data_IF_093951198734
#
_entry.id   IF_093951198734
#
_cell.length_a   1.000
_cell.length_b   1.000
_cell.length_c   1.000
_cell.angle_alpha   90.00
_cell.angle_beta   90.00
_cell.angle_gamma   90.00
#
_symmetry.space_group_name_H-M   'P 1'
#
loop_
_entity.id
_entity.type
_entity.pdbx_description
1 polymer ?
#
# COMPACT_ATOMS: atom_id res chain seq x y z
N UNK A 1 -21.86 15.50 -44.80
CA UNK A 1 -22.25 14.61 -43.55
C UNK A 1 -21.16 14.43 -42.71
N UNK A 2 -20.65 15.35 -41.70
CA UNK A 2 -21.36 15.48 -40.54
C UNK A 2 -20.75 15.03 -39.33
N UNK A 3 -19.92 15.45 -39.03
CA UNK A 3 -19.18 15.25 -37.76
C UNK A 3 -19.65 16.49 -36.86
N UNK A 4 -20.98 16.53 -36.60
CA UNK A 4 -21.52 17.26 -35.65
C UNK A 4 -22.57 16.03 -34.78
N UNK A 5 -22.00 15.31 -33.71
CA UNK A 5 -23.02 15.16 -32.47
C UNK A 5 -21.44 14.84 -31.64
N UNK A 6 -20.45 15.22 -31.75
CA UNK A 6 -19.83 14.42 -30.72
C UNK A 6 -19.91 15.70 -29.62
N UNK A 7 -20.56 15.02 -28.24
CA UNK A 7 -20.78 15.35 -27.26
C UNK A 7 -19.40 16.06 -26.53
N UNK A 8 -19.08 17.33 -26.15
CA UNK A 8 -18.10 17.66 -25.84
C UNK A 8 -17.68 17.02 -24.07
N UNK A 9 -16.41 16.50 -24.00
CA UNK A 9 -16.21 15.75 -23.21
C UNK A 9 -15.37 16.69 -22.21
N UNK A 10 -15.59 16.75 -21.04
CA UNK A 10 -14.63 17.32 -20.20
C UNK A 10 -14.07 16.58 -19.15
N UNK A 11 -12.73 17.05 -19.51
CA UNK A 11 -11.53 16.40 -18.95
C UNK A 11 -11.05 17.30 -17.35
N UNK A 12 -11.50 16.64 -16.44
CA UNK A 12 -10.64 17.09 -15.12
C UNK A 12 -10.13 16.45 -14.31
N UNK A 13 -8.88 17.19 -14.15
CA UNK A 13 -7.98 16.15 -13.27
C UNK A 13 -8.30 15.44 -11.61
N UNK A 14 -8.28 14.57 -11.76
CA UNK A 14 -9.43 14.34 -10.60
C UNK A 14 -8.64 14.72 -8.96
N UNK A 15 -7.27 15.28 -8.58
CA UNK A 15 -6.46 15.75 -7.77
C UNK A 15 -5.87 16.25 -8.12
N UNK A 16 -5.31 17.60 -7.72
CA UNK A 16 -3.57 17.69 -7.20
C UNK A 16 -2.68 17.00 -7.35
N UNK A 17 -2.52 16.02 -7.92
CA UNK A 17 -1.87 14.27 -7.73
C UNK A 17 -0.22 15.34 -7.05
N UNK A 18 -0.04 14.30 -5.74
CA UNK A 18 1.75 14.91 -5.20
C UNK A 18 2.17 14.26 -6.28
N UNK A 19 3.10 15.35 -6.58
CA UNK A 19 4.17 16.04 -7.76
C UNK A 19 5.07 14.40 -7.71
N UNK A 20 5.16 13.38 -6.92
CA UNK A 20 6.09 11.73 -7.08
C UNK A 20 5.18 11.00 -7.42
N UNK A 21 3.74 11.04 -7.74
CA UNK A 21 3.04 9.72 -8.27
C UNK A 21 3.39 9.32 -10.01
N UNK A 22 3.08 8.35 -10.09
CA UNK A 22 3.62 7.31 -11.51
C UNK A 22 2.66 8.08 -12.27
N UNK A 23 1.44 7.64 -12.04
CA UNK A 23 -0.01 7.82 -12.45
C UNK A 23 -0.92 8.97 -12.33
N UNK A 24 -1.15 9.51 -13.42
CA UNK A 24 -1.88 10.99 -13.37
C UNK A 24 -3.46 10.46 -13.91
N UNK A 25 -4.21 10.70 -13.12
CA UNK A 25 -6.14 10.44 -12.89
C UNK A 25 -6.60 11.56 -13.72
N UNK A 26 -7.72 11.55 -14.77
CA UNK A 26 -8.36 12.20 -15.24
C UNK A 26 -9.86 11.86 -15.14
N UNK A 27 -10.76 12.83 -14.64
CA UNK A 27 -12.18 12.53 -14.70
C UNK A 27 -12.64 13.12 -16.29
N UNK A 28 -13.35 11.89 -17.25
CA UNK A 28 -14.03 12.58 -18.02
C UNK A 28 -15.67 12.37 -17.49
N UNK A 29 -16.53 13.54 -17.64
CA UNK A 29 -17.61 13.72 -17.32
C UNK A 29 -18.37 13.87 -18.69
N UNK A 30 -19.19 12.94 -19.32
CA UNK A 30 -20.50 13.12 -20.06
C UNK A 30 -21.33 13.78 -19.73
N UNK A 31 -22.30 14.90 -20.36
CA UNK A 31 -24.00 14.97 -19.82
C UNK A 31 -24.84 14.25 -19.62
N UNK A 32 -24.60 13.18 -20.06
CA UNK A 32 -25.46 11.91 -19.93
C UNK A 32 -24.85 10.59 -19.19
N UNK A 33 -23.62 10.37 -19.41
CA UNK A 33 -22.82 9.05 -19.21
C UNK A 33 -22.28 8.63 -17.81
N UNK A 34 -22.16 7.62 -17.16
CA UNK A 34 -21.20 7.21 -16.52
C UNK A 34 -19.67 7.75 -16.49
N UNK A 35 -19.79 8.29 -15.63
CA UNK A 35 -18.27 9.32 -15.50
C UNK A 35 -16.88 7.87 -15.52
N UNK A 36 -16.16 8.08 -16.32
CA UNK A 36 -14.83 7.98 -16.78
C UNK A 36 -13.56 8.23 -15.97
N UNK A 37 -12.56 7.19 -15.47
CA UNK A 37 -10.97 7.36 -14.86
C UNK A 37 -10.32 7.13 -16.01
N UNK A 38 -9.66 8.27 -16.48
CA UNK A 38 -8.44 7.81 -17.62
C UNK A 38 -7.88 7.64 -16.43
N UNK A 39 -6.69 6.82 -17.04
CA UNK A 39 -4.51 6.66 -16.14
C UNK A 39 -4.16 6.44 -17.29
N UNK A 40 -3.05 7.58 -16.95
CA UNK A 40 -1.87 7.69 -18.07
C UNK A 40 -0.32 7.76 -16.86
N UNK A 41 0.75 7.34 -17.75
CA UNK A 41 1.75 7.87 -17.18
C UNK A 41 2.39 8.81 -17.81
N UNK A 42 2.83 10.15 -17.37
CA UNK A 42 3.14 11.45 -17.99
C UNK A 42 4.87 10.65 -18.82
N UNK A 43 4.75 11.57 -19.96
CA UNK A 43 6.56 11.03 -20.59
C UNK A 43 7.53 11.65 -20.31
N UNK A 44 7.25 12.50 -18.57
CA UNK A 44 8.21 13.37 -17.94
C UNK A 44 8.47 12.67 -16.89
N UNK A 45 7.60 11.88 -16.33
CA UNK A 45 8.30 10.88 -15.27
C UNK A 45 9.04 9.71 -15.32
N UNK A 46 10.52 10.04 -14.85
CA UNK A 46 10.79 9.11 -15.16
C UNK A 46 11.00 7.81 -13.96
N UNK A 47 10.43 6.76 -14.65
CA UNK A 47 10.15 5.11 -13.96
C UNK A 47 11.56 4.48 -13.71
N UNK A 48 10.96 3.78 -12.29
CA UNK A 48 11.97 2.85 -12.25
C UNK A 48 11.62 1.61 -12.99
N UNK A 49 13.12 0.21 -13.25
CA UNK A 49 12.75 -0.44 -13.97
C UNK A 49 11.42 -1.34 -13.31
N UNK A 50 11.04 -1.49 -12.41
CA UNK A 50 9.90 -2.44 -12.01
C UNK A 50 8.82 -1.48 -12.68
N UNK A 51 8.55 -0.34 -12.71
CA UNK A 51 7.53 0.55 -13.19
C UNK A 51 6.96 0.13 -14.82
N UNK A 52 7.90 0.22 -15.73
CA UNK A 52 8.33 0.36 -16.51
C UNK A 52 6.88 -0.42 -17.66
N UNK A 53 6.18 -1.34 -17.04
CA UNK A 53 4.68 -2.18 -17.76
C UNK A 53 3.80 -1.32 -16.89
N UNK A 54 3.93 -0.65 -15.46
CA UNK A 54 3.14 -0.35 -15.03
C UNK A 54 1.33 0.13 -15.22
N UNK A 55 1.25 0.66 -16.33
CA UNK A 55 -0.26 0.83 -17.12
C UNK A 55 -0.92 -0.56 -17.60
N UNK A 56 -0.03 -1.79 -18.18
CA UNK A 56 -0.37 -2.55 -18.27
C UNK A 56 -0.59 -3.66 -17.47
N UNK A 57 -0.11 -4.00 -16.32
CA UNK A 57 0.05 -4.57 -15.09
C UNK A 57 -1.19 -4.29 -14.41
N UNK A 58 -1.61 -3.02 -14.06
CA UNK A 58 -2.65 -2.53 -13.79
C UNK A 58 -3.73 -3.18 -14.24
N UNK A 59 -4.17 -2.79 -16.02
CA UNK A 59 -5.41 -3.17 -16.82
C UNK A 59 -5.42 -4.72 -16.94
N UNK A 60 -4.32 -5.72 -16.66
CA UNK A 60 -4.23 -6.89 -17.38
C UNK A 60 -4.94 -7.63 -15.28
N UNK A 61 -4.27 -7.27 -14.30
CA UNK A 61 -4.75 -7.79 -12.83
C UNK A 61 -6.20 -7.37 -12.44
N UNK A 62 -6.69 -5.98 -13.39
CA UNK A 62 -8.05 -5.53 -12.70
C UNK A 62 -9.16 -6.63 -13.50
N UNK A 63 -8.65 -6.69 -14.79
CA UNK A 63 -9.83 -7.40 -15.20
C UNK A 63 -9.54 -8.68 -15.18
N UNK A 64 -8.43 -9.94 -14.38
CA UNK A 64 -8.11 -11.23 -13.98
C UNK A 64 -8.99 -11.12 -12.62
N UNK A 65 -9.16 -10.24 -11.79
CA UNK A 65 -10.00 -10.15 -10.70
C UNK A 65 -11.27 -9.84 -10.77
N UNK A 66 -12.04 -9.08 -11.54
CA UNK A 66 -13.10 -9.22 -11.94
C UNK A 66 -13.57 -10.71 -12.73
N UNK A 67 -13.03 -11.42 -13.36
CA UNK A 67 -13.25 -12.91 -13.60
C UNK A 67 -13.15 -13.85 -12.39
N UNK A 68 -12.33 -13.61 -11.72
CA UNK A 68 -11.77 -14.58 -10.14
C UNK A 68 -13.04 -14.45 -9.44
N UNK A 69 -13.35 -13.22 -9.50
CA UNK A 69 -15.05 -12.93 -9.07
C UNK A 69 -16.00 -13.92 -9.11
N UNK A 70 -16.13 -13.68 -10.51
CA UNK A 70 -16.86 -14.66 -11.24
C UNK A 70 -17.28 -16.05 -11.00
N UNK A 71 -15.90 -16.59 -11.08
CA UNK A 71 -15.56 -17.96 -11.11
C UNK A 71 -16.43 -18.73 -9.79
N UNK A 72 -15.76 -18.12 -8.39
CA UNK A 72 -16.03 -18.15 -7.08
C UNK A 72 -17.77 -18.32 -6.46
N UNK A 73 -18.28 -17.42 -7.48
CA UNK A 73 -20.15 -17.78 -7.57
C UNK A 73 -20.38 -18.61 -7.91
N UNK A 74 -19.80 -19.14 -9.06
CA UNK A 74 -20.38 -20.48 -10.09
C UNK A 74 -19.85 -21.75 -9.04
N UNK A 75 -19.71 -21.88 -8.52
CA UNK A 75 -19.00 -23.05 -7.92
C UNK A 75 -19.99 -23.34 -6.30
N UNK A 76 -20.19 -22.08 -6.18
CA UNK A 76 -20.85 -22.01 -4.61
C UNK A 76 -22.39 -22.72 -5.05
N UNK A 77 -22.55 -22.70 -6.17
CA UNK A 77 -23.71 -23.21 -6.93
C UNK A 77 -23.70 -24.82 -7.49
N UNK A 78 -22.89 -25.49 -7.11
CA UNK A 78 -22.78 -26.69 -7.63
C UNK A 78 -22.07 -28.12 -6.97
N UNK A 79 -21.83 -27.42 -5.83
CA UNK A 79 -21.34 -28.85 -4.22
C UNK A 79 -22.48 -29.35 -3.41
N UNK A 80 -23.96 -28.86 -4.06
CA UNK A 80 -25.35 -29.77 -3.53
C UNK A 80 -26.28 -30.58 -4.44
N UNK A 81 -25.22 -31.76 -4.93
CA UNK A 81 -26.12 -32.67 -5.56
C UNK A 81 -25.25 -33.89 -6.07
N UNK A 82 -24.66 -34.60 -5.05
CA UNK A 82 -24.51 -36.22 -5.23
C UNK A 82 -24.96 -36.86 -3.86
N UNK A 83 -26.27 -37.38 -3.40
CA UNK A 83 -26.59 -38.17 -2.87
C UNK A 83 -28.58 -38.53 -2.66
N UNK A 84 -28.34 -39.54 -3.31
CA UNK A 84 -29.75 -40.35 -3.32
C UNK A 84 -30.52 -40.35 -2.05
N UNK A 85 -31.70 -40.71 -2.04
CA UNK A 85 -32.33 -41.15 -0.74
C UNK A 85 -33.86 -40.42 0.11
N UNK A 86 -35.47 -40.29 -0.73
CA UNK A 86 -36.35 -40.29 -0.32
C UNK A 86 -36.96 -39.59 0.07
N UNK A 87 -38.11 -38.70 -0.49
CA UNK A 87 -39.56 -38.63 -0.06
C UNK A 87 -39.83 -38.34 1.05
N UNK A 88 -40.08 -36.48 1.59
CA UNK A 88 -41.68 -36.48 1.67
C UNK A 88 -42.00 -35.14 2.14
N UNK A 89 -43.09 -34.54 1.16
CA UNK A 89 -43.56 -33.19 1.08
C UNK A 89 -43.77 -32.18 2.39
N UNK A 90 -43.95 -30.96 2.33
CA UNK A 90 -44.30 -30.14 2.86
C UNK A 90 -43.54 -28.54 3.06
N UNK A 91 -44.05 -27.60 2.78
CA UNK A 91 -43.69 -26.18 3.02
C UNK A 91 -43.12 -25.17 2.55
N UNK A 92 -43.32 -24.47 1.57
CA UNK A 92 -43.21 -23.00 1.46
C UNK A 92 -42.29 -22.54 2.20
N UNK A 93 -40.90 -22.33 2.51
CA UNK A 93 -39.88 -20.83 3.27
C UNK A 93 -39.03 -20.33 1.98
N UNK A 94 -39.34 -19.62 2.24
CA UNK A 94 -38.59 -18.39 1.11
C UNK A 94 -36.87 -18.53 1.47
N UNK A 95 -36.15 -19.51 1.13
CA UNK A 95 -34.56 -19.16 1.71
C UNK A 95 -34.35 -18.07 0.75
N UNK A 96 -33.68 -16.97 1.71
CA UNK A 96 -32.80 -16.19 1.59
C UNK A 96 -31.40 -16.58 0.94
N UNK A 97 -30.99 -16.59 -0.16
CA UNK A 97 -29.43 -16.76 -0.61
C UNK A 97 -28.56 -15.73 0.17
N UNK A 98 -27.60 -16.49 0.80
CA UNK A 98 -26.39 -16.66 1.74
C UNK A 98 -26.01 -15.02 1.38
N UNK A 99 -25.84 -14.25 1.79
CA UNK A 99 -25.42 -12.59 1.90
C UNK A 99 -24.20 -12.52 2.12
N UNK A 100 -23.12 -13.75 1.43
CA UNK A 100 -21.79 -13.53 1.47
C UNK A 100 -20.68 -13.57 0.25
N UNK A 101 -21.08 -12.84 -0.31
CA UNK A 101 -20.35 -11.71 -1.40
C UNK A 101 -19.40 -11.31 -0.85
N UNK A 102 -18.15 -11.96 -0.78
CA UNK A 102 -17.12 -10.54 -0.92
C UNK A 102 -16.80 -9.17 -0.74
N UNK A 103 -16.58 -8.19 0.50
CA UNK A 103 -16.98 -6.88 0.28
C UNK A 103 -16.50 -6.35 -0.90
N UNK A 104 -15.39 -6.67 -1.90
CA UNK A 104 -14.64 -6.08 -2.97
C UNK A 104 -15.09 -6.23 -3.92
N UNK A 105 -16.43 -6.45 -4.13
CA UNK A 105 -17.21 -7.21 -5.57
C UNK A 105 -17.33 -5.54 -6.27
N UNK A 106 -18.32 -4.36 -5.72
CA UNK A 106 -18.85 -3.63 -5.98
C UNK A 106 -17.67 -2.31 -6.02
N UNK A 107 -16.49 -2.22 -6.02
CA UNK A 107 -15.33 -1.51 -5.32
C UNK A 107 -14.26 -1.42 -6.59
N UNK A 108 -14.27 -2.59 -7.22
CA UNK A 108 -13.35 -2.63 -8.04
C UNK A 108 -13.51 -1.91 -9.77
N UNK A 109 -12.24 -1.23 -9.71
CA UNK A 109 -12.26 -0.74 -10.89
C UNK A 109 -12.24 -1.37 -12.06
N UNK A 110 -13.51 -0.58 -12.72
CA UNK A 110 -13.97 -1.90 -13.98
C UNK A 110 -13.15 -1.30 -15.42
N UNK A 111 -12.40 -2.73 -16.00
CA UNK A 111 -11.69 -1.17 -17.00
C UNK A 111 -12.50 -1.62 -18.55
N UNK A 112 -12.85 -0.25 -18.80
CA UNK A 112 -13.37 0.06 -20.16
C UNK A 112 -12.33 -0.01 -21.51
N UNK A 113 -11.07 0.27 -20.93
CA UNK A 113 -10.18 -0.03 -22.42
C UNK A 113 -8.44 -0.09 -21.81
N UNK A 114 -8.20 -0.53 -22.62
CA UNK A 114 -6.75 -0.07 -22.05
C UNK A 114 -6.00 -0.14 -23.76
N UNK A 115 -4.94 0.43 -23.96
CA UNK A 115 -4.55 1.03 -25.29
C UNK A 115 -3.36 1.57 -25.28
N UNK A 116 -2.93 2.22 -26.21
CA UNK A 116 -1.90 3.42 -26.39
C UNK A 116 -2.48 4.41 -27.45
N UNK A 117 -2.06 5.51 -27.08
CA UNK A 117 -2.44 6.59 -27.89
C UNK A 117 -1.12 7.25 -28.29
N UNK A 118 -1.74 7.44 -30.23
CA UNK A 118 -0.06 7.62 -31.05
C UNK A 118 -0.01 9.75 -30.69
N UNK A 119 -0.72 9.93 -30.42
CA UNK A 119 -0.76 11.55 -30.59
C UNK A 119 -1.20 12.16 -29.47
N UNK A 120 -0.36 13.20 -28.76
CA UNK A 120 0.81 13.24 -29.38
C UNK A 120 2.28 12.53 -29.50
N UNK A 121 2.30 11.45 -28.53
CA UNK A 121 3.12 10.89 -28.15
C UNK A 121 2.62 9.31 -27.84
N UNK A 122 3.76 8.61 -27.81
CA UNK A 122 3.21 6.97 -27.97
C UNK A 122 2.86 6.95 -26.65
N UNK A 123 1.44 6.99 -26.04
CA UNK A 123 1.38 7.05 -24.25
C UNK A 123 0.32 5.74 -24.52
N UNK A 124 0.67 4.91 -23.45
CA UNK A 124 -0.49 4.30 -22.88
C UNK A 124 -1.31 4.85 -21.54
N UNK A 125 -2.59 4.06 -22.18
CA UNK A 125 -3.49 4.19 -21.04
C UNK A 125 -4.50 3.47 -20.93
N UNK A 126 -4.97 3.88 -19.59
CA UNK A 126 -5.94 2.73 -19.08
C UNK A 126 -7.66 3.79 -18.33
N UNK A 127 -8.14 3.27 -19.27
CA UNK A 127 -9.76 3.60 -19.27
C UNK A 127 -10.90 2.54 -18.36
N UNK A 128 -11.11 3.17 -16.90
CA UNK A 128 -11.83 2.38 -16.10
C UNK A 128 -13.10 3.49 -15.64
N UNK A 129 -14.32 2.45 -15.49
CA UNK A 129 -15.33 3.32 -14.90
C UNK A 129 -15.32 4.18 -13.45
N UNK A 130 -15.60 5.20 -13.38
CA UNK A 130 -15.06 5.95 -11.96
C UNK A 130 -15.56 4.95 -10.71
N UNK A 131 -14.85 4.77 -9.60
CA UNK A 131 -15.38 4.05 -8.78
C UNK A 131 -15.53 5.34 -7.91
N UNK A 132 -16.19 5.36 -7.17
CA UNK A 132 -16.90 6.45 -6.13
C UNK A 132 -15.86 6.51 -4.82
N UNK A 133 -15.95 7.94 -4.21
CA UNK A 133 -15.09 8.01 -2.37
C UNK A 133 -14.20 9.04 -2.99
N UNK A 134 -13.17 9.28 -1.92
CA UNK A 134 -11.95 10.13 -2.15
C UNK A 134 -10.62 9.50 -1.52
N UNK A 135 -9.88 9.46 -2.25
CA UNK A 135 -8.45 9.20 -1.78
C UNK A 135 -8.16 9.62 0.09
N UNK A 136 -7.55 9.08 0.41
CA UNK A 136 -7.13 9.41 2.32
C UNK A 136 -6.48 10.63 2.67
N UNK A 137 -5.74 10.99 1.85
CA UNK A 137 -4.63 12.05 1.38
C UNK A 137 -5.85 13.54 1.35
N UNK A 138 -6.95 13.28 0.44
CA UNK A 138 -7.51 14.67 0.48
C UNK A 138 -8.52 14.86 1.74
N UNK A 139 -8.48 14.14 2.72
CA UNK A 139 -9.04 14.53 3.85
C UNK A 139 -8.09 15.43 5.16
N UNK A 140 -6.78 15.00 4.88
CA UNK A 140 -5.88 15.77 5.89
C UNK A 140 -5.45 15.42 7.28
N UNK A 141 -5.80 16.55 7.78
CA UNK A 141 -5.69 16.21 9.64
C UNK A 141 -7.40 16.31 10.40
N UNK A 142 -8.31 16.13 9.22
CA UNK A 142 -10.08 16.19 9.60
C UNK A 142 -10.05 15.04 10.57
N UNK A 143 -9.38 13.87 10.25
CA UNK A 143 -9.83 12.91 10.65
C UNK A 143 -9.41 12.40 12.44
N UNK A 144 -10.93 12.14 13.10
CA UNK A 144 -10.74 11.95 14.59
C UNK A 144 -9.45 10.68 14.98
N UNK A 145 -8.59 10.52 16.01
CA UNK A 145 -8.26 9.31 16.27
C UNK A 145 -9.06 7.81 16.45
N UNK A 146 -9.95 7.61 16.82
CA UNK A 146 -11.50 7.21 16.81
C UNK A 146 -11.43 6.34 15.15
N UNK A 147 -11.47 7.43 14.30
CA UNK A 147 -11.81 7.19 13.10
C UNK A 147 -11.08 6.54 12.11
N UNK A 148 -9.86 7.15 12.61
CA UNK A 148 -8.03 6.58 11.70
C UNK A 148 -8.00 4.95 12.44
N UNK A 149 -8.09 4.81 13.59
CA UNK A 149 -8.43 3.23 14.02
C UNK A 149 -9.32 2.67 13.56
N UNK A 150 -10.38 3.10 13.08
CA UNK A 150 -11.33 2.27 12.19
C UNK A 150 -10.92 2.11 10.86
N UNK A 151 -10.20 3.03 10.28
CA UNK A 151 -10.27 3.07 8.94
C UNK A 151 -8.70 1.89 8.93
N UNK A 152 -7.81 2.55 9.50
CA UNK A 152 -6.42 0.99 9.91
C UNK A 152 -7.04 -0.40 9.98
N UNK A 153 -8.10 -0.66 10.31
CA UNK A 153 -8.55 -1.95 10.68
C UNK A 153 -9.15 -2.13 9.41
N UNK A 154 -9.90 -1.34 8.89
CA UNK A 154 -10.83 -1.57 7.33
C UNK A 154 -9.71 -1.70 6.84
N UNK A 155 -8.16 -1.54 6.73
CA UNK A 155 -7.33 -1.25 6.30
C UNK A 155 -6.74 -2.96 6.19
N UNK A 156 -6.32 -3.13 7.17
CA UNK A 156 -6.13 -4.56 7.26
C UNK A 156 -7.05 -5.59 6.68
N UNK A 157 -8.45 -5.44 7.26
CA UNK A 157 -9.52 -5.77 6.08
C UNK A 157 -9.33 -6.36 4.53
N UNK A 158 -8.96 -5.11 4.24
CA UNK A 158 -8.68 -5.16 2.57
C UNK A 158 -7.53 -5.77 2.03
N UNK A 159 -6.29 -5.68 2.97
CA UNK A 159 -5.40 -6.17 2.76
C UNK A 159 -5.71 -8.13 2.73
N UNK A 160 -5.99 -8.45 3.68
CA UNK A 160 -6.76 -9.93 3.88
C UNK A 160 -7.42 -10.35 2.60
N UNK A 161 -8.62 -9.66 2.36
CA UNK A 161 -8.91 -9.55 1.57
C UNK A 161 -8.62 -9.92 -0.04
N UNK A 162 -7.55 -9.19 -0.31
CA UNK A 162 -6.19 -9.00 -1.39
C UNK A 162 -5.81 -10.37 -1.15
N UNK A 163 -5.05 -10.57 -0.25
CA UNK A 163 -4.06 -11.79 0.36
C UNK A 163 -5.19 -13.34 0.05
N UNK A 164 -6.25 -13.34 -0.31
CA UNK A 164 -7.24 -14.44 0.02
C UNK A 164 -6.89 -15.05 -1.51
N UNK A 165 -6.41 -13.80 -2.98
CA UNK A 165 -6.25 -14.54 -4.13
C UNK A 165 -5.17 -14.69 -4.85
N UNK A 166 -4.70 -16.13 -4.55
CA UNK A 166 -3.14 -16.94 -4.96
C UNK A 166 -2.78 -16.42 -6.50
N UNK A 167 -1.91 -16.91 -6.38
CA UNK A 167 -1.02 -17.55 -8.34
C UNK A 167 -1.77 -18.03 -8.43
N UNK A 168 -2.13 -18.24 -9.77
CA UNK A 168 -2.92 -18.73 -10.99
C UNK A 168 -2.07 -20.45 -11.07
N UNK A 169 -0.94 -20.15 -11.16
CA UNK A 169 0.09 -21.21 -11.42
C UNK A 169 0.97 -21.46 -10.13
N UNK A 170 1.09 -20.89 -8.76
CA UNK A 170 1.26 -21.29 -7.63
C UNK A 170 3.04 -20.94 -7.62
N UNK A 171 3.72 -19.13 -8.58
CA UNK A 171 4.82 -18.93 -8.78
C UNK A 171 4.34 -17.51 -8.19
N UNK A 172 5.85 -17.19 -7.63
CA UNK A 172 6.18 -15.66 -7.33
C UNK A 172 6.66 -15.19 -8.56
N UNK A 173 5.82 -13.67 -8.56
CA UNK A 173 6.61 -12.56 -9.41
C UNK A 173 5.69 -11.54 -9.80
N UNK A 174 5.65 -10.31 -10.54
CA UNK A 174 4.54 -9.28 -11.08
C UNK A 174 3.38 -9.83 -11.44
N UNK A 175 2.50 -8.79 -11.24
CA UNK A 175 1.25 -10.12 -11.54
C UNK A 175 0.78 -10.17 -13.14
N UNK A 176 1.41 -9.21 -13.65
CA UNK A 176 1.12 -9.05 -15.13
C UNK A 176 1.89 -10.12 -15.74
N UNK A 177 3.35 -11.06 -15.29
CA UNK A 177 4.42 -11.98 -15.64
C UNK A 177 3.70 -12.95 -15.19
N UNK A 178 3.01 -13.19 -14.36
CA UNK A 178 2.73 -14.58 -13.62
C UNK A 178 0.99 -14.31 -14.11
N UNK A 179 0.07 -13.68 -14.43
CA UNK A 179 -0.86 -13.92 -15.49
C UNK A 179 -0.94 -14.28 -16.67
N UNK A 180 -0.05 -13.77 -17.48
CA UNK A 180 0.66 -14.21 -18.49
C UNK A 180 1.06 -15.75 -18.99
N UNK A 181 1.86 -15.73 -18.02
CA UNK A 181 2.84 -17.53 -17.69
C UNK A 181 1.55 -18.43 -17.51
N UNK A 182 0.21 -17.87 -16.51
CA UNK A 182 -0.86 -18.48 -16.71
C UNK A 182 -2.10 -18.44 -17.83
N UNK A 183 -1.75 -18.15 -18.88
CA UNK A 183 -2.51 -17.80 -19.73
C UNK A 183 -4.13 -17.11 -19.11
N UNK A 184 -3.70 -15.72 -18.50
CA UNK A 184 -5.24 -15.13 -17.94
C UNK A 184 -5.05 -13.89 -18.50
N UNK A 185 -4.66 -13.70 -19.57
CA UNK A 185 -4.42 -12.63 -20.30
C UNK A 185 -5.16 -12.57 -21.18
N UNK A 186 -6.43 -11.38 -21.04
CA UNK A 186 -7.52 -11.55 -22.26
C UNK A 186 -6.96 -10.40 -23.50
N UNK A 187 -7.12 -11.21 -24.72
CA UNK A 187 -6.74 -10.89 -26.11
C UNK A 187 -7.73 -9.69 -26.09
N UNK A 188 -7.80 -8.68 -26.20
CA UNK A 188 -8.78 -7.34 -26.41
C UNK A 188 -7.83 -6.63 -27.21
N UNK A 189 -6.40 -6.76 -27.71
CA UNK A 189 -5.46 -5.75 -28.10
C UNK A 189 -4.48 -6.88 -28.75
N UNK A 190 -4.20 -7.06 -29.89
CA UNK A 190 -3.27 -7.44 -30.14
C UNK A 190 -1.88 -6.52 -30.09
N UNK A 191 -1.32 -6.73 -28.84
CA UNK A 191 -0.15 -6.14 -28.24
C UNK A 191 0.91 -6.79 -28.99
N UNK A 192 2.05 -6.32 -29.26
CA UNK A 192 3.44 -6.60 -30.03
C UNK A 192 4.04 -7.22 -28.86
N UNK A 193 5.07 -8.04 -28.94
CA UNK A 193 6.08 -8.52 -28.13
C UNK A 193 6.90 -7.11 -27.46
N UNK A 194 6.80 -7.10 -26.36
CA UNK A 194 7.29 -5.98 -25.83
C UNK A 194 8.14 -6.74 -24.97
N UNK A 195 9.24 -7.65 -25.75
CA UNK A 195 9.92 -8.56 -24.75
C UNK A 195 10.75 -7.56 -23.83
N UNK A 196 10.58 -7.38 -22.86
CA UNK A 196 11.24 -6.93 -21.85
C UNK A 196 12.16 -8.45 -20.97
N UNK A 197 13.28 -8.18 -21.35
CA UNK A 197 13.98 -9.85 -20.70
C UNK A 197 13.90 -9.94 -19.13
N UNK A 198 12.56 -9.44 -18.35
CA UNK A 198 12.24 -9.49 -17.06
C UNK A 198 11.14 -10.28 -16.69
N UNK A 199 10.72 -11.05 -17.49
CA UNK A 199 9.59 -12.05 -17.91
C UNK A 199 9.70 -13.36 -16.78
N UNK A 200 10.25 -12.83 -15.73
CA UNK A 200 10.80 -14.76 -14.79
C UNK A 200 10.04 -14.67 -13.93
N UNK A 201 8.98 -15.81 -13.87
CA UNK A 201 8.17 -16.22 -12.29
C UNK A 201 9.54 -16.87 -11.80
N UNK A 202 9.39 -17.09 -9.99
CA UNK A 202 10.06 -17.19 -9.59
C UNK A 202 9.17 -18.45 -8.65
N UNK A 203 9.69 -19.61 -8.16
CA UNK A 203 9.46 -21.25 -7.64
C UNK A 203 9.41 -20.75 -5.85
N UNK A 204 10.50 -19.85 -5.42
CA UNK A 204 11.04 -18.93 -4.10
C UNK A 204 10.60 -17.62 -3.80
N UNK A 205 10.09 -17.57 -2.82
CA UNK A 205 9.90 -15.94 -2.70
C UNK A 205 11.04 -15.63 -2.71
N UNK A 206 12.36 -15.73 -2.07
CA UNK A 206 13.54 -15.52 -1.77
C UNK A 206 13.93 -14.93 -3.29
N UNK A 207 13.85 -15.71 -4.50
CA UNK A 207 14.74 -15.58 -5.50
C UNK A 207 13.80 -14.19 -6.24
N UNK A 208 12.17 -14.18 -6.26
CA UNK A 208 11.81 -12.87 -6.59
C UNK A 208 12.24 -11.58 -5.83
N UNK A 209 12.10 -12.05 -4.99
CA UNK A 209 12.61 -10.92 -3.42
C UNK A 209 14.10 -10.32 -3.57
N UNK A 210 14.74 -11.24 -3.92
CA UNK A 210 16.71 -10.73 -4.70
C UNK A 210 16.27 -10.25 -6.23
N UNK A 211 15.57 -10.43 -6.92
CA UNK A 211 15.41 -9.69 -8.30
C UNK A 211 14.80 -8.14 -7.89
N UNK A 212 13.32 -8.07 -7.09
CA UNK A 212 12.87 -6.96 -6.74
C UNK A 212 13.95 -6.14 -6.18
N UNK A 213 14.78 -6.66 -5.33
CA UNK A 213 15.21 -5.71 -4.16
C UNK A 213 16.75 -5.29 -5.71
N UNK A 214 17.86 -6.11 -6.31
CA UNK A 214 18.57 -6.00 -6.71
C UNK A 214 18.01 -4.65 -8.32
N UNK A 215 17.15 -4.67 -8.96
CA UNK A 215 16.09 -4.12 -9.43
C UNK A 215 16.59 -2.51 -9.15
N UNK A 216 15.91 -1.99 -7.87
CA UNK A 216 16.00 -1.23 -6.97
C UNK A 216 17.47 -0.47 -6.70
N UNK A 217 18.03 -1.51 -6.06
CA UNK A 217 19.44 -1.12 -6.29
C UNK A 217 19.90 -0.91 -7.69
N UNK A 218 19.89 -1.28 -9.09
CA UNK A 218 20.29 -0.91 -9.80
C UNK A 218 19.93 0.54 -10.54
N UNK A 219 18.60 1.12 -9.95
CA UNK A 219 18.04 2.08 -10.18
C UNK A 219 18.65 3.13 -9.07
N UNK A 220 19.28 2.74 -8.02
CA UNK A 220 19.49 3.73 -6.98
C UNK A 220 21.18 3.72 -7.35
N UNK A 221 22.26 3.30 -8.44
CA UNK A 221 23.61 2.56 -8.84
C UNK A 221 23.17 3.83 -10.05
N UNK A 222 22.37 3.89 -10.65
CA UNK A 222 22.30 4.37 -12.26
C UNK A 222 21.69 6.05 -11.06
N UNK A 223 21.20 6.32 -10.10
CA UNK A 223 21.16 7.37 -9.49
C UNK A 223 22.59 8.39 -9.16
N UNK A 224 23.16 7.54 -9.30
CA UNK A 224 24.77 7.25 -8.04
C UNK A 224 24.36 8.14 -6.76
N UNK A 225 23.10 7.06 -5.86
CA UNK A 225 22.81 7.25 -4.92
C UNK A 225 24.29 6.28 -3.44
N UNK A 226 24.55 7.24 -2.53
CA UNK A 226 24.98 7.20 -1.81
C UNK A 226 24.14 6.35 -0.49
N UNK A 227 24.36 4.37 -1.09
CA UNK A 227 23.63 3.76 0.22
C UNK A 227 24.81 2.31 0.27
N UNK A 228 24.09 1.29 1.47
CA UNK A 228 25.51 0.21 1.70
C UNK A 228 25.12 -0.47 0.65
N UNK A 229 25.22 -0.98 -0.33
CA UNK A 229 24.60 -1.63 -1.10
C UNK A 229 24.99 -3.25 -1.04
N UNK A 230 26.53 -3.50 -0.67
CA UNK A 230 26.88 -4.50 -0.10
C UNK A 230 26.35 -4.99 1.65
N UNK A 231 25.95 -4.17 2.09
CA UNK A 231 25.71 -5.12 3.17
C UNK A 231 23.90 -5.12 3.21
N UNK A 232 23.29 -4.47 2.37
CA UNK A 232 22.21 -4.73 1.78
C UNK A 232 21.94 -6.46 0.67
N UNK A 233 23.09 -6.38 -0.37
CA UNK A 233 22.98 -7.19 -0.57
C UNK A 233 23.64 -8.62 0.15
N UNK A 234 24.34 -8.43 1.12
CA UNK A 234 24.85 -9.59 1.92
C UNK A 234 23.59 -10.11 2.95
N UNK A 235 22.89 -9.13 3.74
CA UNK A 235 21.63 -9.35 4.66
C UNK A 235 20.63 -10.26 3.86
N UNK A 236 20.34 -9.60 2.22
CA UNK A 236 19.21 -10.12 1.51
C UNK A 236 19.76 -11.99 1.10
N UNK A 237 21.18 -12.04 1.41
CA UNK A 237 21.48 -13.68 0.60
C UNK A 237 21.36 -14.36 1.77
N UNK A 238 21.38 -13.74 2.61
CA UNK A 238 22.11 -14.04 4.08
C UNK A 238 20.72 -14.94 4.52
N UNK A 239 19.63 -14.44 4.85
CA UNK A 239 18.28 -14.41 5.00
C UNK A 239 17.72 -15.35 4.25
N UNK A 240 18.02 -15.92 3.29
CA UNK A 240 17.14 -16.12 1.91
C UNK A 240 16.37 -17.60 2.27
N UNK A 241 16.74 -18.32 3.31
CA UNK A 241 16.09 -19.39 3.88
C UNK A 241 14.50 -19.03 4.42
N UNK A 242 14.99 -17.55 5.71
CA UNK A 242 13.45 -17.19 6.03
C UNK A 242 12.71 -16.78 5.33
N UNK A 243 13.23 -16.01 3.59
CA UNK A 243 12.21 -15.81 2.69
C UNK A 243 11.36 -16.58 2.08
N UNK A 244 12.00 -17.73 2.32
CA UNK A 244 11.61 -19.59 1.54
C UNK A 244 10.54 -20.03 2.68
N UNK A 245 10.88 -19.48 4.06
CA UNK A 245 9.29 -19.88 4.90
C UNK A 245 8.43 -19.42 4.08
N UNK A 246 7.80 -18.35 3.08
CA UNK A 246 6.15 -18.09 2.49
C UNK A 246 6.61 -19.04 1.41
N UNK A 247 5.33 -19.88 1.29
CA UNK A 247 5.10 -21.21 0.28
C UNK A 247 4.32 -20.79 -0.26
N UNK A 248 3.12 -19.84 -0.18
CA UNK A 248 2.14 -19.52 -0.87
C UNK A 248 2.18 -17.89 -1.39
N UNK A 249 2.07 -17.77 -2.88
CA UNK A 249 2.37 -16.30 -3.01
C UNK A 249 0.74 -15.45 -3.26
N UNK A 250 0.61 -14.90 -2.66
CA UNK A 250 -0.84 -14.47 -2.12
C UNK A 250 -0.55 -12.90 -3.38
N UNK A 251 -1.65 -12.50 -4.13
CA UNK A 251 -2.11 -11.25 -4.21
C UNK A 251 -1.37 -10.11 -3.38
N UNK A 252 -0.28 -9.33 -3.16
CA UNK A 252 0.16 -8.28 -2.75
C UNK A 252 0.04 -6.84 -3.61
N UNK A 253 -0.81 -5.95 -3.32
CA UNK A 253 -0.29 -4.70 -3.68
C UNK A 253 0.65 -3.96 -2.95
N UNK A 254 1.51 -3.44 -3.25
CA UNK A 254 2.43 -3.31 -2.40
C UNK A 254 2.55 -1.47 -1.58
N UNK A 255 1.52 -0.77 -2.12
CA UNK A 255 1.07 0.33 -1.51
C UNK A 255 -0.47 0.37 -1.37
N UNK A 256 -0.90 -0.76 -0.72
CA UNK A 256 -2.26 -0.97 -0.13
C UNK A 256 -2.34 -0.02 1.37
N UNK A 257 -3.40 0.47 1.35
CA UNK A 257 -3.39 1.18 2.67
C UNK A 257 -2.33 2.09 2.88
N UNK A 258 -1.69 2.64 2.11
CA UNK A 258 -0.91 4.49 2.40
C UNK A 258 -2.29 5.02 1.79
N UNK A 259 -1.98 6.50 2.29
CA UNK A 259 -2.77 7.14 2.41
C UNK A 259 -3.25 7.98 1.20
N UNK A 260 -2.13 8.06 0.21
CA UNK A 260 -2.42 8.30 -1.07
C UNK A 260 -3.27 7.13 -2.55
N UNK A 261 -2.86 6.21 -1.81
CA UNK A 261 -3.47 4.96 -3.00
C UNK A 261 -4.85 4.37 -1.79
N UNK A 262 -5.30 4.80 -0.34
CA UNK A 262 -6.49 4.28 0.35
C UNK A 262 -7.63 5.31 -0.15
N UNK A 263 -8.90 4.24 -0.79
CA UNK A 263 -10.03 5.77 -1.25
C UNK A 263 -10.90 4.87 -0.08
N UNK A 264 -11.56 5.83 0.29
CA UNK A 264 -12.93 6.01 1.36
C UNK A 264 -14.25 6.75 1.04
N UNK A 265 -15.35 6.49 1.59
CA UNK A 265 -16.60 7.53 1.53
C UNK A 265 -16.82 7.65 3.34
N UNK A 266 -17.13 8.76 3.18
CA UNK A 266 -17.13 9.76 4.40
C UNK A 266 -18.72 9.16 4.57
N UNK A 267 -19.20 8.99 6.37
CA UNK A 267 -20.46 8.72 6.36
C UNK A 267 -20.94 9.90 5.92
N UNK A 268 -22.24 10.25 5.94
CA UNK A 268 -23.18 11.85 5.69
C UNK A 268 -23.40 12.49 6.14
N UNK A 269 -22.11 13.22 6.56
CA UNK A 269 -22.54 14.83 7.11
C UNK A 269 -22.40 15.78 5.53
N UNK A 270 -23.29 16.21 5.25
CA UNK A 270 -23.38 17.09 4.39
C UNK A 270 -23.50 17.26 2.76
N UNK A 271 -24.53 16.09 1.99
CA UNK A 271 -24.56 16.37 0.88
C UNK A 271 -25.30 17.76 0.62
N UNK A 272 -24.48 18.73 0.35
CA UNK A 272 -24.91 20.38 0.64
C UNK A 272 -23.46 20.69 0.55
N UNK A 273 -22.91 21.70 -0.75
CA UNK A 273 -21.89 22.47 -0.72
C UNK A 273 -20.45 21.85 -0.94
N UNK A 274 -20.43 21.41 -2.76
CA UNK A 274 -19.26 21.13 -3.43
C UNK A 274 -18.74 22.75 -3.01
N UNK A 275 -17.56 22.86 -3.32
CA UNK A 275 -16.74 24.35 -3.07
C UNK A 275 -16.67 25.25 -4.75
N UNK A 276 -17.79 25.73 -4.65
CA UNK A 276 -17.85 26.88 -6.04
C UNK A 276 -16.58 27.20 -6.46
N UNK A 277 -16.15 27.52 -7.59
CA UNK A 277 -14.63 28.26 -7.52
C UNK A 277 -14.25 29.56 -7.70
N UNK A 278 -14.19 29.95 -6.36
CA UNK A 278 -13.83 31.80 -6.49
C UNK A 278 -13.20 32.20 -7.92
N UNK A 279 -14.08 32.61 -8.59
CA UNK A 279 -14.07 33.59 -9.77
C UNK A 279 -12.80 34.44 -8.91
N UNK A 280 -11.45 35.10 -9.25
CA UNK A 280 -11.01 36.26 -9.31
C UNK A 280 -10.01 36.64 -10.40
N UNK A 281 -11.17 37.46 -10.78
CA UNK A 281 -10.94 38.74 -12.31
C UNK A 281 -9.54 39.26 -11.60
N UNK A 282 -8.81 39.20 -12.51
CA UNK A 282 -7.66 40.54 -12.52
C UNK A 282 -7.88 41.44 -12.97
N UNK A 283 -7.21 42.49 -12.52
CA UNK A 283 -7.47 44.18 -13.11
C UNK A 283 -7.79 45.25 -12.40
N UNK A 284 -6.57 46.63 -12.38
CA UNK A 284 -5.13 46.76 -12.17
C UNK A 284 -4.64 47.49 -10.89
N UNK A 285 -3.87 47.26 -11.02
CA UNK A 285 -1.95 48.06 -10.43
C UNK A 285 -2.66 49.37 -10.05
N UNK A 286 -2.80 50.15 -9.08
CA UNK A 286 -1.91 51.19 -7.98
C UNK A 286 -0.32 51.31 -7.17
N UNK A 287 0.65 51.59 -7.62
CA UNK A 287 1.21 51.46 -6.55
C UNK A 287 1.68 52.79 -5.44
N UNK A 288 2.09 52.66 -4.11
CA UNK A 288 2.46 53.71 -3.68
C UNK A 288 3.30 54.23 -2.39
N UNK A 289 3.97 54.05 -2.14
CA UNK A 289 5.41 54.15 -1.41
C UNK A 289 4.79 54.81 -0.19
N UNK A 290 5.68 54.41 1.35
CA UNK A 290 6.45 55.33 2.50
C UNK A 290 6.01 54.71 3.70
N UNK A 291 7.61 54.55 4.22
CA UNK A 291 8.02 54.44 5.26
C UNK A 291 8.26 55.74 6.14
N UNK A 292 9.25 55.77 6.90
CA UNK A 292 9.65 55.27 8.44
C UNK A 292 9.11 55.84 9.70
N UNK A 293 9.45 55.57 10.55
CA UNK A 293 10.11 55.92 11.99
C UNK A 293 9.23 56.12 12.86
N UNK A 294 9.38 56.14 14.54
CA UNK A 294 10.03 55.47 15.22
C UNK A 294 9.86 55.61 16.96
N UNK A 295 10.06 54.82 17.62
CA UNK A 295 10.75 55.15 19.02
C UNK A 295 9.70 54.22 20.18
N UNK A 296 9.75 54.32 21.33
CA UNK A 296 10.83 53.36 22.27
C UNK A 296 10.63 52.61 23.15
N UNK A 297 11.51 51.60 23.50
CA UNK A 297 11.81 51.33 24.82
C UNK A 297 12.14 52.17 25.84
N UNK A 298 12.25 51.51 27.17
CA UNK A 298 12.95 50.80 28.10
C UNK A 298 12.14 50.35 29.34
N UNK A 299 12.56 48.84 30.23
CA UNK A 299 13.41 48.63 30.86
C UNK A 299 13.37 47.68 32.02
N UNK A 300 14.34 47.00 31.95
CA UNK A 300 14.26 45.86 33.34
C UNK A 300 13.57 44.98 33.94
N UNK A 301 14.19 43.95 33.74
CA UNK A 301 15.53 43.17 34.57
C UNK A 301 14.75 42.43 36.12
N UNK A 302 14.99 41.13 36.11
CA UNK A 302 15.59 40.60 37.06
C UNK A 302 15.76 39.08 37.14
N UNK A 303 16.17 38.33 37.28
CA UNK A 303 16.13 36.62 37.11
C UNK A 303 16.04 36.30 38.90
N UNK A 304 15.79 34.50 38.52
CA UNK A 304 16.39 33.54 39.37
C UNK A 304 15.12 32.32 39.82
N UNK A 305 15.00 31.54 39.58
CA UNK A 305 16.06 30.38 39.75
C UNK A 305 15.26 29.48 41.00
N UNK A 306 15.19 28.17 40.88
CA UNK A 306 15.21 27.00 41.88
C UNK A 306 13.84 26.46 42.33
N UNK A 307 13.29 25.51 42.55
CA UNK A 307 13.91 24.16 42.61
C UNK A 307 12.82 23.16 42.55
N UNK A 308 13.25 22.01 42.22
CA UNK A 308 13.00 20.44 42.21
C UNK A 308 11.70 20.21 43.35
N UNK A 309 11.28 19.00 43.25
CA UNK A 309 10.06 17.96 44.22
C UNK A 309 10.53 16.74 43.35
N UNK A 310 10.71 15.60 43.84
CA UNK A 310 10.53 13.65 43.82
C UNK A 310 9.32 13.96 43.98
N UNK A 311 8.45 12.98 43.76
CA UNK A 311 8.27 11.95 45.12
C UNK A 311 6.97 10.75 44.35
N UNK A 312 7.79 9.73 44.68
CA UNK A 312 7.54 8.24 44.60
C UNK A 312 6.37 7.80 43.89
N UNK A 313 6.69 6.52 42.95
CA UNK A 313 6.13 5.13 42.48
C UNK A 313 4.41 4.93 43.52
N UNK A 314 3.49 4.34 42.47
CA UNK A 314 2.90 3.56 42.67
C UNK A 314 2.52 2.56 41.30
N UNK A 315 2.40 1.18 41.65
CA UNK A 315 1.85 0.57 41.02
C UNK A 315 0.46 1.00 40.55
N UNK A 316 -0.07 1.09 39.15
CA UNK A 316 -1.42 0.76 38.90
C UNK A 316 -1.51 -0.82 38.34
N UNK A 317 -2.15 -1.23 38.13
CA UNK A 317 -3.21 -2.56 37.62
C UNK A 317 -3.29 -2.69 35.83
N UNK A 318 -2.95 -3.63 35.25
CA UNK A 318 -2.91 -3.94 34.08
C UNK A 318 -4.72 -4.11 33.63
N UNK A 319 -5.55 -3.47 32.70
CA UNK A 319 -6.74 -3.39 32.82
C UNK A 319 -6.90 -4.58 31.03
N UNK A 320 -7.23 -5.54 31.60
CA UNK A 320 -7.60 -6.74 30.32
C UNK A 320 -8.61 -6.60 29.43
N UNK A 321 -7.85 -6.96 28.08
CA UNK A 321 -8.36 -6.64 26.72
C UNK A 321 -9.97 -6.82 27.13
N UNK A 322 -10.87 -5.76 26.84
CA UNK A 322 -12.04 -6.49 26.48
C UNK A 322 -12.52 -6.27 25.13
N UNK A 323 -13.03 -7.24 24.69
CA UNK A 323 -13.46 -7.81 22.80
C UNK A 323 -14.17 -6.32 22.31
N UNK A 324 -13.70 -5.68 21.40
CA UNK A 324 -14.12 -4.57 20.72
C UNK A 324 -15.45 -5.75 19.74
N UNK A 325 -16.49 -5.44 20.28
CA UNK A 325 -17.52 -5.35 19.37
C UNK A 325 -18.01 -4.47 18.88
N UNK A 326 -18.07 -4.23 17.22
CA UNK A 326 -17.79 -3.24 16.37
C UNK A 326 -19.61 -2.16 17.17
N UNK A 327 -19.78 -1.72 17.68
CA UNK A 327 -20.54 -0.82 17.70
C UNK A 327 -20.26 -0.02 16.17
N UNK A 328 -21.44 -0.43 15.33
CA UNK A 328 -21.52 -0.19 13.89
C UNK A 328 -22.18 0.94 13.96
N UNK A 329 -21.28 2.46 14.15
CA UNK A 329 -21.84 3.49 14.47
C UNK A 329 -22.21 4.15 12.96
N UNK A 330 -23.36 4.51 12.59
CA UNK A 330 -23.33 5.06 11.40
C UNK A 330 -22.33 6.32 11.15
N UNK A 331 -21.84 6.78 11.65
CA UNK A 331 -20.91 8.09 10.98
C UNK A 331 -19.53 7.72 11.28
N UNK A 332 -19.24 6.26 10.86
CA UNK A 332 -17.75 5.80 10.56
C UNK A 332 -17.26 5.81 9.25
N UNK A 333 -15.92 6.60 8.91
CA UNK A 333 -15.40 6.48 7.71
C UNK A 333 -15.81 5.03 7.15
N UNK A 334 -15.77 4.70 5.81
CA UNK A 334 -15.73 3.59 4.68
C UNK A 334 -14.46 3.07 4.48
N UNK A 335 -13.54 2.28 4.25
CA UNK A 335 -12.75 1.89 2.89
C UNK A 335 -13.41 1.40 2.41
N UNK A 336 -13.08 1.25 0.82
CA UNK A 336 -14.04 1.01 -0.12
C UNK A 336 -12.92 0.42 -1.23
N UNK A 337 -11.60 0.83 -1.27
CA UNK A 337 -10.54 -0.34 -2.04
C UNK A 337 -9.54 1.09 -2.42
N UNK A 338 -8.91 0.53 -3.20
CA UNK A 338 -7.45 1.61 -3.73
C UNK A 338 -7.50 2.46 -5.45
N UNK A 339 -6.97 2.75 -5.30
CA UNK A 339 -6.80 3.87 -6.69
C UNK A 339 -5.63 3.40 -7.59
N UNK A 340 -4.43 2.60 -7.19
CA UNK A 340 -3.83 3.05 -8.45
C UNK A 340 -3.01 1.55 -7.71
N UNK A 341 -3.67 0.19 -8.68
CA UNK A 341 -2.91 -1.26 -9.01
C UNK A 341 -2.09 -1.67 -9.61
N UNK A 342 -1.25 -0.79 -10.01
CA UNK A 342 0.17 -1.21 -10.92
C UNK A 342 1.20 -1.62 -10.10
N UNK A 343 1.51 -1.53 -8.86
CA UNK A 343 2.27 -1.82 -7.97
C UNK A 343 1.80 -2.96 -7.29
N UNK A 344 2.03 -4.21 -8.34
CA UNK A 344 1.04 -5.36 -7.64
C UNK A 344 1.94 -6.32 -8.04
N UNK A 345 1.98 -7.53 -7.04
CA UNK A 345 2.61 -9.02 -7.29
C UNK A 345 2.09 -9.90 -6.59
N UNK A 346 2.27 -11.16 -6.66
CA UNK A 346 2.30 -12.15 -5.77
C UNK A 346 3.34 -12.95 -4.88
N UNK A 347 2.86 -12.70 -3.74
CA UNK A 347 4.40 -12.67 -2.76
C UNK A 347 3.83 -12.72 -1.68
N UNK A 348 4.48 -12.13 -0.05
CA UNK A 348 4.42 -12.58 1.06
C UNK A 348 3.51 -11.13 1.25
N UNK A 349 2.40 -10.96 1.70
CA UNK A 349 1.49 -10.52 2.26
C UNK A 349 2.15 -9.14 3.30
N UNK A 350 2.87 -9.60 4.57
CA UNK A 350 3.71 -8.68 5.58
C UNK A 350 4.48 -7.73 4.33
N UNK A 351 4.62 -7.99 2.90
CA UNK A 351 5.40 -7.31 2.13
C UNK A 351 4.72 -5.67 1.70
N UNK A 352 3.73 -5.51 2.36
CA UNK A 352 2.71 -4.39 1.79
C UNK A 352 3.24 -3.19 2.63
N UNK A 353 3.39 -2.49 2.79
CA UNK A 353 4.18 -1.20 2.77
C UNK A 353 3.71 -1.17 4.41
N UNK A 354 2.35 -0.55 4.65
CA UNK A 354 2.50 -0.27 5.76
C UNK A 354 2.19 -1.56 6.98
N UNK A 355 2.06 -2.99 6.55
CA UNK A 355 2.04 -4.20 7.22
C UNK A 355 4.07 -4.01 7.85
N UNK A 356 4.81 -3.49 6.93
CA UNK A 356 5.71 -3.55 7.06
C UNK A 356 6.36 -2.35 8.03
N UNK A 357 6.08 -1.33 7.58
CA UNK A 357 6.50 -0.65 8.93
C UNK A 357 5.78 -0.07 10.11
N UNK A 358 4.45 -0.72 9.92
CA UNK A 358 3.38 -0.35 10.94
C UNK A 358 3.18 -0.96 11.91
N UNK A 359 3.27 -0.95 13.23
CA UNK A 359 3.45 -1.11 14.68
C UNK A 359 1.62 -1.56 15.19
N UNK A 360 1.12 -0.62 14.17
CA UNK A 360 -0.31 -0.34 14.01
C UNK A 360 -1.35 -1.78 14.62
N UNK A 361 -1.70 -1.87 15.90
CA UNK A 361 -2.33 -3.05 16.38
C UNK A 361 -3.85 -3.23 15.74
N UNK A 362 -4.77 -2.03 15.38
CA UNK A 362 -5.83 -1.97 14.60
C UNK A 362 -5.51 -2.15 13.03
N UNK A 363 -4.62 -2.19 12.42
CA UNK A 363 -4.62 -2.68 10.98
C UNK A 363 -4.34 -4.11 11.09
N UNK A 364 -3.63 -4.65 12.24
CA UNK A 364 -3.10 -6.12 12.36
C UNK A 364 -4.39 -7.05 12.69
N UNK A 365 -5.54 -6.39 13.69
CA UNK A 365 -6.69 -6.71 14.13
C UNK A 365 -7.43 -7.13 13.19
N UNK A 366 -7.30 -6.18 12.22
CA UNK A 366 -8.34 -6.15 10.63
C UNK A 366 -7.69 -7.12 9.86
N UNK A 367 -6.45 -7.55 9.91
CA UNK A 367 -5.51 -8.39 8.79
C UNK A 367 -6.21 -9.75 9.45
N UNK A 368 -5.99 -9.79 10.73
CA UNK A 368 -6.56 -10.93 11.50
C UNK A 368 -8.00 -11.41 11.58
N UNK A 369 -8.65 -10.31 11.21
CA UNK A 369 -9.99 -10.61 11.68
C UNK A 369 -11.00 -11.68 11.05
N UNK A 370 -11.33 -12.16 11.56
CA UNK A 370 -12.20 -13.86 10.68
C UNK A 370 -13.42 -13.00 10.52
N UNK A 371 -13.62 -13.46 9.24
CA UNK A 371 -15.14 -13.27 8.52
C UNK A 371 -15.48 -14.46 8.14
N UNK A 372 -16.12 -15.29 8.73
CA UNK A 372 -16.80 -16.75 8.35
C UNK A 372 -16.21 -18.04 8.86
N UNK A 373 -16.80 -19.10 7.80
CA UNK A 373 -16.23 -20.21 8.45
C UNK A 373 -15.11 -21.28 7.65
N UNK A 374 -14.62 -20.36 6.51
CA UNK A 374 -13.92 -21.00 6.05
C UNK A 374 -13.03 -20.34 5.58
N UNK A 375 -11.33 -20.18 6.28
CA UNK A 375 -10.48 -19.54 5.29
C UNK A 375 -9.26 -20.01 4.74
N UNK A 376 -9.27 -19.33 3.44
CA UNK A 376 -8.49 -19.74 2.35
C UNK A 376 -6.81 -20.06 2.77
N UNK A 377 -6.47 -21.04 2.47
CA UNK A 377 -5.10 -21.78 2.83
C UNK A 377 -4.13 -19.79 2.87
N UNK A 378 -3.92 -19.60 1.61
CA UNK A 378 -3.05 -18.04 1.70
C UNK A 378 -3.48 -17.62 3.33
N UNK A 379 -4.84 -17.26 3.70
CA UNK A 379 -5.14 -16.65 4.63
C UNK A 379 -4.54 -17.25 6.00
N UNK A 380 -4.60 -18.17 6.40
CA UNK A 380 -4.23 -19.03 6.99
C UNK A 380 -2.53 -19.27 7.32
N UNK A 381 -2.40 -18.76 6.40
CA UNK A 381 -0.58 -19.03 6.34
C UNK A 381 -0.48 -17.47 6.14
N UNK A 382 -0.87 -17.18 5.72
CA UNK A 382 -0.52 -15.32 6.16
C UNK A 382 -0.80 -14.94 7.45
N UNK A 383 -1.76 -15.17 8.02
CA UNK A 383 -2.44 -15.07 9.74
C UNK A 383 -0.97 -15.70 10.43
N UNK A 384 -0.94 -17.48 10.11
CA UNK A 384 0.37 -17.99 10.40
C UNK A 384 2.26 -17.61 10.65
N UNK A 385 2.06 -16.94 9.09
CA UNK A 385 3.26 -16.27 9.49
C UNK A 385 3.64 -14.88 10.37
N UNK A 386 2.36 -14.35 10.11
CA UNK A 386 1.85 -13.09 11.56
C UNK A 386 1.91 -13.22 12.57
N UNK A 387 1.47 -14.44 12.75
CA UNK A 387 1.19 -15.04 14.13
C UNK A 387 2.26 -15.73 15.45
N UNK A 388 3.09 -16.40 13.85
CA UNK A 388 4.10 -17.39 14.75
C UNK A 388 4.98 -17.85 14.20
N UNK A 389 5.89 -16.73 13.36
CA UNK A 389 7.18 -17.54 13.11
C UNK A 389 8.42 -16.22 13.62
N UNK A 390 9.13 -16.83 14.75
CA UNK A 390 10.55 -16.57 15.00
C UNK A 390 11.31 -15.02 13.94
N UNK A 391 11.04 -15.67 12.76
CA UNK A 391 11.59 -14.86 11.77
C UNK A 391 10.58 -13.69 10.54
N UNK A 392 9.31 -13.65 11.37
CA UNK A 392 8.76 -12.44 11.07
C UNK A 392 9.67 -10.90 11.11
N UNK A 393 10.16 -10.43 12.18
CA UNK A 393 11.08 -9.34 12.33
C UNK A 393 11.73 -9.35 11.13
N UNK A 394 12.40 -10.80 10.88
CA UNK A 394 13.86 -10.66 9.47
C UNK A 394 12.76 -9.90 8.47
N UNK A 395 11.88 -10.48 8.19
CA UNK A 395 11.58 -10.56 6.73
C UNK A 395 10.92 -8.94 6.82
N UNK A 396 10.37 -8.38 8.00
CA UNK A 396 9.50 -7.08 7.59
C UNK A 396 11.62 -6.08 7.58
N UNK A 397 11.95 -6.12 8.68
CA UNK A 397 13.33 -5.48 8.20
C UNK A 397 13.96 -5.53 6.52
N UNK A 398 13.72 -6.93 6.22
CA UNK A 398 13.96 -6.93 4.33
C UNK A 398 13.29 -5.98 3.47
N UNK A 399 12.24 -6.37 3.91
CA UNK A 399 10.93 -5.53 3.27
C UNK A 399 11.24 -3.84 3.62
N UNK A 400 11.31 -3.60 4.84
CA UNK A 400 11.62 -2.01 5.04
C UNK A 400 12.95 -1.73 4.30
N UNK A 401 13.94 -2.14 4.25
CA UNK A 401 15.01 -1.74 3.24
C UNK A 401 14.61 -1.70 2.20
N UNK A 402 14.01 -2.97 1.52
CA UNK A 402 13.75 -2.89 0.09
C UNK A 402 12.74 -1.68 -0.09
N UNK A 403 11.71 -1.23 0.73
CA UNK A 403 10.36 0.38 0.29
C UNK A 403 11.57 1.42 0.81
N UNK A 404 12.51 1.60 1.92
CA UNK A 404 13.31 2.42 2.05
C UNK A 404 13.70 3.01 0.63
N UNK A 405 14.38 2.05 -0.16
CA UNK A 405 15.22 2.43 -1.04
C UNK A 405 14.16 2.42 -1.88
N UNK A 406 13.36 2.19 -2.44
CA UNK A 406 12.27 2.51 -3.58
C UNK A 406 12.01 3.78 -3.80
N UNK A 407 11.53 4.16 -1.91
CA UNK A 407 11.68 5.76 -1.51
C UNK A 407 12.49 6.58 -1.67
N UNK A 408 13.67 6.54 -0.89
CA UNK A 408 14.84 7.16 -1.76
C UNK A 408 14.93 7.53 -3.10
N UNK A 409 15.08 6.27 -4.01
CA UNK A 409 15.50 5.87 -5.62
C UNK A 409 13.93 7.10 -6.52
N UNK A 410 12.82 6.96 -5.63
CA UNK A 410 11.37 7.68 -6.21
C UNK A 410 11.82 9.22 -5.96
N UNK A 411 11.82 9.63 -4.74
CA UNK A 411 12.26 11.04 -4.54
C UNK A 411 12.97 11.36 -4.88
N UNK A 412 14.06 11.05 -5.51
CA UNK A 412 15.07 11.44 -6.49
C UNK A 412 15.03 11.18 -8.11
N UNK A 413 14.37 10.41 -8.57
CA UNK A 413 14.04 10.46 -9.94
C UNK A 413 12.97 11.40 -9.94
N UNK A 414 12.07 11.99 -9.13
CA UNK A 414 11.10 12.36 -8.93
C UNK A 414 10.86 13.30 -8.08
N UNK A 415 11.92 14.66 -8.33
CA UNK A 415 11.60 15.59 -7.12
C UNK A 415 11.18 16.53 -7.36
N UNK A 416 10.49 16.56 -5.72
CA UNK A 416 9.40 17.39 -5.22
C UNK A 416 9.61 18.51 -4.58
N UNK A 417 9.22 19.71 -4.28
CA UNK A 417 10.11 20.76 -3.28
C UNK A 417 9.87 20.22 -1.92
N UNK A 418 9.31 19.43 -1.76
CA UNK A 418 8.99 18.82 -0.40
C UNK A 418 10.23 17.22 -0.22
N UNK A 419 10.68 17.50 -1.46
CA UNK A 419 11.38 15.80 -1.40
C UNK A 419 12.12 15.54 -0.19
N UNK A 420 12.82 16.40 0.25
CA UNK A 420 13.84 16.08 1.59
C UNK A 420 13.14 15.67 2.54
N UNK A 421 12.37 16.12 2.67
CA UNK A 421 11.00 15.73 4.20
C UNK A 421 10.37 13.88 4.08
N UNK A 422 10.36 13.68 3.06
CA UNK A 422 10.13 11.99 2.49
C UNK A 422 11.86 11.29 2.39
N UNK A 423 12.91 11.27 2.02
CA UNK A 423 13.66 11.16 1.66
C UNK A 423 14.63 10.84 2.47
N UNK A 424 14.46 11.84 3.60
CA UNK A 424 15.48 11.99 5.01
C UNK A 424 14.93 10.72 6.05
N UNK A 425 13.38 10.76 6.16
CA UNK A 425 13.24 9.78 7.02
C UNK A 425 13.34 8.12 6.42
N UNK A 426 13.22 8.08 4.55
CA UNK A 426 13.44 7.01 4.40
C UNK A 426 14.56 6.16 4.63
N UNK A 427 15.95 7.43 4.31
CA UNK A 427 17.18 6.90 4.80
C UNK A 427 17.47 6.31 6.15
N UNK A 428 17.03 7.43 6.83
CA UNK A 428 16.82 6.75 8.54
C UNK A 428 16.69 5.21 8.75
N UNK A 429 15.29 5.10 8.13
CA UNK A 429 14.41 4.22 8.40
C UNK A 429 15.53 2.91 7.62
N UNK A 430 15.95 2.88 6.49
CA UNK A 430 17.34 1.92 5.76
C UNK A 430 18.63 1.80 6.89
N UNK A 431 19.00 2.62 7.24
CA UNK A 431 20.14 2.65 8.20
C UNK A 431 19.64 1.93 9.65
N UNK A 432 18.89 2.20 10.17
CA UNK A 432 17.99 1.36 11.26
C UNK A 432 17.90 0.17 11.31
N UNK A 433 17.28 -0.77 9.89
CA UNK A 433 16.91 -1.55 9.35
C UNK A 433 18.01 -2.58 9.25
N UNK A 434 18.92 -1.63 8.49
CA UNK A 434 20.25 -2.45 8.19
C UNK A 434 20.44 -2.89 9.51
N UNK A 435 21.19 -1.54 10.34
CA UNK A 435 21.24 -1.59 11.78
C UNK A 435 20.88 -2.76 12.61
N UNK A 436 19.45 -2.98 12.57
CA UNK A 436 18.83 -4.06 13.21
C UNK A 436 19.57 -5.97 12.80
N UNK A 437 19.16 -5.82 11.42
CA UNK A 437 20.15 -6.55 10.78
C UNK A 437 21.32 -7.36 10.78
N UNK A 438 21.90 -6.34 11.22
CA UNK A 438 23.37 -6.58 11.76
C UNK A 438 23.49 -7.19 13.11
N UNK A 439 22.65 -7.14 13.75
CA UNK A 439 22.14 -7.63 15.42
C UNK A 439 21.97 -8.80 15.41
N UNK A 440 21.33 -9.15 14.19
CA UNK A 440 20.79 -10.74 14.46
C UNK A 440 21.74 -12.02 14.25
N UNK A 441 21.59 -13.16 14.30
CA UNK A 441 22.33 -14.29 14.08
C UNK A 441 21.91 -14.89 12.54
N UNK A 442 22.72 -15.96 11.93
CA UNK A 442 21.97 -16.70 10.97
C UNK A 442 20.62 -17.02 10.70
N UNK A 443 19.91 -16.93 11.83
CA UNK A 443 18.59 -18.06 12.64
C UNK A 443 17.90 -16.47 12.94
N UNK A 444 18.27 -15.47 12.62
CA UNK A 444 16.90 -14.44 12.65
C UNK A 444 17.03 -14.11 14.43
N UNK A 445 17.80 -14.46 15.39
CA UNK A 445 18.21 -14.03 16.73
C UNK A 445 18.82 -13.20 17.21
N UNK A 446 18.64 -12.36 18.32
CA UNK A 446 19.64 -11.29 18.46
C UNK A 446 20.54 -11.95 18.80
N UNK A 447 21.95 -11.10 18.26
CA UNK A 447 23.19 -11.62 19.22
C UNK A 447 23.32 -11.16 20.51
N UNK A 448 23.17 -11.61 21.62
CA UNK A 448 23.43 -11.34 22.87
C UNK A 448 24.83 -10.75 23.10
N UNK A 449 25.35 -9.77 23.97
CA UNK A 449 26.44 -9.41 24.08
C UNK A 449 26.56 -10.43 25.04
N UNK A 450 27.71 -11.79 24.61
CA UNK A 450 28.67 -12.48 25.60
C UNK A 450 28.67 -11.45 26.90
N UNK A 451 28.04 -11.52 28.36
CA UNK A 451 28.71 -10.89 29.47
C UNK A 451 29.92 -12.21 30.06
N UNK A 452 30.72 -12.27 29.21
CA UNK A 452 31.88 -12.88 30.43
C UNK A 452 33.63 -12.49 28.94
N UNK A 453 34.08 -11.61 29.89
CA UNK A 453 35.52 -11.78 30.11
C UNK A 453 35.59 -10.35 30.82
N UNK A 454 34.89 -9.91 31.71
CA UNK A 454 35.52 -9.38 32.80
C UNK A 454 36.93 -10.18 33.67
N UNK A 455 37.50 -10.40 33.57
CA UNK A 455 39.04 -10.45 34.05
C UNK A 455 39.08 -9.77 35.72
N UNK A 456 38.72 -10.09 36.54
CA UNK A 456 39.02 -9.51 37.71
C UNK A 456 40.36 -9.05 37.98
N UNK A 457 40.74 -7.63 37.81
CA UNK A 457 42.32 -6.93 37.78
C UNK A 457 42.44 -7.68 39.23
N UNK A 458 43.16 -8.26 40.03
CA UNK A 458 44.01 -8.68 41.12
C UNK A 458 44.74 -7.22 41.66
N UNK A 459 44.38 -6.91 42.16
CA UNK A 459 45.39 -5.42 42.85
C UNK A 459 46.49 -6.07 43.31
N UNK A 460 47.56 -6.11 42.80
CA UNK A 460 48.71 -5.71 44.12
C UNK A 460 49.38 -5.39 44.79
N UNK A 461 49.18 -6.23 45.84
CA UNK A 461 49.62 -5.30 47.53
C UNK A 461 50.99 -4.76 46.88
N UNK A 462 51.07 -4.21 47.25
CA UNK A 462 52.57 -3.07 47.30
C UNK A 462 53.37 -3.08 48.84
N UNK A 463 54.23 -4.13 48.83
CA UNK A 463 55.17 -3.83 49.85
C UNK A 463 56.35 -2.58 49.67
N UNK A 464 56.78 -1.60 50.49
CA UNK A 464 57.54 -1.04 50.38
C UNK A 464 57.15 0.13 52.00
#
# INVERSE_FOLDING_TARGET
MGFDDAHPIDLKRLYSTPENRLHVHYVASSTNEEQLTLTLVPNSTKTLRKEQASIHSEAVLLQWLSISHLSCLANEGQMNSSTHGRVSQGSDTGGKLPKNTPPFKNILPRVVKYGRAKFPSDVEFLLTKRVHGAILTSLGNALSKAQQRCIDFQIGQLIRDLSVHQSPNGHFGATSTVLKAANMHHTVTKALPAVTEDDVIHTRWSDFFLSLLESVLRDAEDAALSLEYDRLRFHAGRFKEILDEVTVPCLVVLDAGEDFNTRIIASDRSAAQEPQGSVQQHGPVCLETKEPQTAAMPSRAVNQSRSKTQTNAQCESVPVPVPIRMLETPDAPKVIGIQDWHNSIFGDPLFTSVLTRSKNMDMWNGLIHQVGEMESKAIKQAIHLAKNFRHVGVRQLLYDCYHSVVTIVTEYYRVTVDGDDRELPARRRLVQAIGRLDDLDDLGREKHPNPSSAHPIAKRKKSG
#
